data_IF_947402495368
#
_entry.id   IF_947402495368
#
_cell.length_a   1.000
_cell.length_b   1.000
_cell.length_c   1.000
_cell.angle_alpha   90.00
_cell.angle_beta   90.00
_cell.angle_gamma   90.00
#
_symmetry.space_group_name_H-M   'P 1'
#
loop_
_entity.id
_entity.type
_entity.pdbx_description
1 polymer ?
#
# COMPACT_ATOMS: atom_id res chain seq x y z
N UNK A 1 11.13 -12.64 -4.45
CA UNK A 1 11.04 -11.25 -3.68
C UNK A 1 10.50 -11.39 -2.24
N UNK A 2 11.12 -11.06 -0.80
CA UNK A 2 11.24 -11.45 0.33
C UNK A 2 10.23 -9.98 0.65
N UNK A 3 9.38 -9.83 1.56
CA UNK A 3 8.64 -8.90 1.74
C UNK A 3 8.94 -8.80 3.46
N UNK A 4 8.61 -7.73 4.62
CA UNK A 4 9.16 -7.32 5.55
C UNK A 4 7.66 -7.75 6.23
N UNK A 5 7.33 -6.65 5.58
CA UNK A 5 5.44 -6.23 5.67
C UNK A 5 4.72 -6.62 4.89
N UNK A 6 3.33 -6.95 5.14
CA UNK A 6 2.20 -7.42 4.44
C UNK A 6 1.44 -6.57 4.79
N UNK A 7 0.35 -5.45 3.99
CA UNK A 7 -0.86 -5.31 4.56
C UNK A 7 -1.54 -5.85 3.74
N UNK A 8 -3.20 -5.26 4.64
CA UNK A 8 -4.34 -5.34 3.54
C UNK A 8 -5.03 -3.65 4.39
N UNK A 9 -5.28 -3.22 3.54
CA UNK A 9 -6.54 -1.89 3.72
C UNK A 9 -8.00 -2.38 3.21
N UNK A 10 -9.27 -2.59 4.23
CA UNK A 10 -10.52 -2.75 4.10
C UNK A 10 -11.30 -1.44 3.60
N UNK A 11 -11.85 -1.35 2.51
CA UNK A 11 -11.56 -0.06 2.36
C UNK A 11 -13.80 -0.30 2.46
N UNK A 12 -14.28 0.63 4.10
CA UNK A 12 -15.74 0.42 4.02
C UNK A 12 -16.11 1.84 3.29
N UNK A 13 -16.75 1.22 2.37
CA UNK A 13 -17.59 2.43 1.28
C UNK A 13 -18.92 2.98 2.37
N UNK A 14 -19.64 1.84 3.32
CA UNK A 14 -20.62 2.80 3.79
C UNK A 14 -20.08 4.12 4.76
N UNK A 15 -19.08 4.37 4.96
CA UNK A 15 -18.31 5.01 6.08
C UNK A 15 -17.20 5.90 5.40
N UNK A 16 -16.89 5.75 3.91
CA UNK A 16 -15.88 6.23 2.95
C UNK A 16 -14.59 6.31 3.85
N UNK A 17 -14.25 4.77 4.57
CA UNK A 17 -13.08 4.95 5.65
C UNK A 17 -12.10 3.66 5.19
N UNK A 18 -10.74 3.56 5.47
CA UNK A 18 -10.07 2.48 5.57
C UNK A 18 -9.73 1.76 6.63
N UNK A 19 -9.91 0.58 6.76
CA UNK A 19 -9.69 -0.28 8.19
C UNK A 19 -8.63 -0.90 7.59
N UNK A 20 -7.34 -1.11 8.61
CA UNK A 20 -5.68 -1.59 7.95
C UNK A 20 -6.24 -3.06 9.25
N UNK A 21 -6.29 -4.38 7.97
CA UNK A 21 -5.62 -5.31 8.91
C UNK A 21 -4.53 -5.97 8.42
N UNK A 22 -3.73 -6.33 9.73
CA UNK A 22 -2.03 -6.27 9.99
C UNK A 22 -1.73 -7.48 10.23
N UNK A 23 -0.86 -8.43 9.13
CA UNK A 23 -0.43 -9.23 10.21
C UNK A 23 1.16 -9.18 10.77
N UNK A 24 0.90 -9.28 11.58
CA UNK A 24 1.84 -9.14 12.61
C UNK A 24 1.67 -7.76 13.51
N UNK A 25 2.49 -7.23 14.93
CA UNK A 25 2.70 -6.68 15.75
C UNK A 25 2.28 -4.75 16.27
N UNK A 26 2.47 -4.78 17.18
CA UNK A 26 1.93 -3.08 17.39
C UNK A 26 3.40 -2.16 16.81
N UNK A 27 4.55 -2.44 16.28
CA UNK A 27 5.16 -1.86 15.77
C UNK A 27 4.79 -1.29 14.02
N UNK A 28 4.47 -2.67 13.48
CA UNK A 28 3.59 -2.50 12.19
C UNK A 28 2.56 -1.39 12.36
N UNK A 29 2.15 -1.21 13.49
CA UNK A 29 0.60 -0.26 13.27
C UNK A 29 1.15 0.90 13.44
N UNK A 30 2.67 1.30 13.81
CA UNK A 30 3.71 2.86 13.92
C UNK A 30 3.75 3.25 12.26
N UNK A 31 4.53 1.33 11.77
CA UNK A 31 4.81 2.11 10.29
C UNK A 31 4.07 2.27 9.15
N UNK A 32 2.29 1.83 9.26
CA UNK A 32 1.31 2.20 8.59
C UNK A 32 1.07 3.41 8.59
N UNK A 33 0.96 4.61 9.95
CA UNK A 33 0.27 5.48 10.19
C UNK A 33 1.57 7.21 8.90
N UNK A 34 3.09 5.99 8.93
CA UNK A 34 3.62 6.86 7.85
C UNK A 34 3.39 6.66 6.33
N UNK A 35 2.66 5.39 6.06
CA UNK A 35 1.81 5.72 5.06
C UNK A 35 0.78 6.01 4.42
N UNK A 36 0.16 6.10 5.50
CA UNK A 36 -1.38 6.20 5.37
C UNK A 36 -2.00 7.04 3.92
N UNK A 37 -1.29 8.28 4.11
CA UNK A 37 -2.02 9.34 3.07
C UNK A 37 -1.58 8.30 1.59
N UNK A 38 -0.20 7.69 1.31
CA UNK A 38 -0.12 6.88 0.15
C UNK A 38 -1.25 5.89 -0.13
N UNK A 39 -0.87 5.09 0.78
CA UNK A 39 -2.33 4.20 0.43
C UNK A 39 -3.85 4.68 -0.10
N UNK A 40 -4.32 5.88 0.89
CA UNK A 40 -5.39 6.46 0.83
C UNK A 40 -5.17 7.37 -1.28
N UNK A 41 -3.85 7.86 -1.83
CA UNK A 41 -3.85 7.76 -2.96
C UNK A 41 -3.85 6.92 -4.19
N UNK A 42 -3.15 5.77 -3.64
CA UNK A 42 -3.45 4.50 -4.37
C UNK A 42 -4.92 3.98 -4.55
N UNK A 43 -5.63 4.12 -3.52
CA UNK A 43 -7.29 4.16 -3.14
C UNK A 43 -7.61 4.59 -4.32
N UNK A 44 -7.71 6.15 -4.20
CA UNK A 44 -8.02 7.21 -5.22
C UNK A 44 -8.05 6.96 -6.39
N UNK A 45 -6.90 6.65 -7.15
CA UNK A 45 -6.65 6.46 -8.05
C UNK A 45 -6.55 5.23 -8.84
N UNK A 46 -6.75 4.29 -8.06
CA UNK A 46 -7.04 2.58 -8.67
C UNK A 46 -6.50 2.06 -9.34
N UNK A 47 -4.81 2.17 -9.40
CA UNK A 47 -3.79 2.01 -9.84
C UNK A 47 -2.98 1.05 -9.32
N UNK A 48 -1.36 0.19 -9.58
CA UNK A 48 -0.46 -0.18 -8.67
C UNK A 48 0.74 0.63 -8.97
N UNK A 49 0.96 1.53 -7.47
CA UNK A 49 1.98 1.83 -7.43
C UNK A 49 3.43 1.55 -6.77
N UNK A 50 4.54 1.05 -7.31
CA UNK A 50 6.03 1.17 -6.88
C UNK A 50 6.66 2.25 -6.15
N UNK A 51 6.60 2.87 -5.01
CA UNK A 51 7.58 3.55 -4.59
C UNK A 51 9.13 2.92 -3.89
N UNK A 52 9.94 3.75 -4.92
CA UNK A 52 11.37 3.73 -4.28
C UNK A 52 11.63 4.03 -2.91
N UNK A 53 11.56 5.16 -2.23
CA UNK A 53 11.57 5.25 -1.03
C UNK A 53 10.56 6.32 -1.07
N UNK A 54 9.22 5.75 0.05
CA UNK A 54 8.35 6.55 0.86
C UNK A 54 9.07 7.89 1.63
N UNK A 55 9.97 7.86 1.86
CA UNK A 55 10.74 9.31 2.39
C UNK A 55 10.97 10.65 1.32
N UNK A 56 10.74 10.04 -0.07
CA UNK A 56 11.10 11.01 -0.74
C UNK A 56 9.72 11.00 -1.57
N UNK A 57 8.39 10.61 -1.17
CA UNK A 57 7.04 10.50 -1.53
C UNK A 57 6.87 11.61 -0.83
N UNK A 58 5.98 12.74 -1.85
CA UNK A 58 4.96 13.82 -1.10
C UNK A 58 4.24 13.65 0.15
N UNK A 59 3.23 12.10 -0.29
CA UNK A 59 2.49 11.80 0.54
C UNK A 59 2.71 10.85 2.10
N UNK A 60 3.98 10.79 2.24
CA UNK A 60 4.93 10.56 3.59
C UNK A 60 4.22 11.23 4.57
N UNK A 61 4.05 11.17 5.78
CA UNK A 61 3.40 11.63 7.02
C UNK A 61 4.45 11.70 7.56
N UNK A 62 6.16 11.62 7.91
CA UNK A 62 6.80 11.72 8.21
C UNK A 62 7.15 11.57 9.66
N UNK A 63 6.16 10.17 9.76
CA UNK A 63 6.38 9.97 11.02
C UNK A 63 7.52 8.35 11.43
N UNK A 64 7.91 7.97 12.51
CA UNK A 64 8.91 7.17 12.40
C UNK A 64 8.11 6.08 12.06
N UNK A 65 9.48 5.24 10.69
CA UNK A 65 8.56 3.91 10.50
C UNK A 65 10.67 3.00 9.61
N UNK A 66 10.30 2.28 9.74
CA UNK A 66 11.31 0.63 8.89
C UNK A 66 10.75 1.28 7.83
N UNK A 67 9.87 1.24 7.13
CA UNK A 67 9.45 0.74 5.62
C UNK A 67 9.89 2.02 4.79
N UNK A 68 11.02 1.24 3.77
CA UNK A 68 12.03 2.25 2.94
C UNK A 68 11.28 2.33 1.62
N UNK A 69 10.73 0.84 1.14
CA UNK A 69 9.93 0.94 -0.54
C UNK A 69 8.94 0.21 -0.38
N UNK A 70 7.91 0.74 -0.67
CA UNK A 70 6.33 0.14 -0.70
C UNK A 70 5.45 -0.29 -2.62
N UNK A 71 5.09 -1.66 -2.84
CA UNK A 71 4.46 -1.81 -3.49
C UNK A 71 3.02 -1.57 -3.20
N UNK A 72 1.93 -1.16 -3.70
CA UNK A 72 0.54 -0.85 -3.38
C UNK A 72 -0.71 -1.08 -4.29
N UNK A 73 -1.58 -2.19 -3.86
CA UNK A 73 -2.19 -2.63 -5.56
C UNK A 73 -3.67 -2.30 -4.62
N UNK A 74 -4.71 -1.82 -5.48
CA UNK A 74 -6.35 -1.49 -5.12
C UNK A 74 -6.76 -2.94 -5.76
N UNK A 75 -7.51 -3.47 -4.99
CA UNK A 75 -8.41 -4.66 -4.87
C UNK A 75 -9.54 -4.25 -5.01
N UNK A 76 -9.93 -4.80 -6.30
CA UNK A 76 -11.64 -5.42 -7.31
C UNK A 76 -12.19 -5.80 -7.24
N UNK A 77 -13.23 -5.67 -6.93
CA UNK A 77 -14.31 -7.06 -6.93
C UNK A 77 -15.81 -6.40 -8.02
N UNK A 78 -15.89 -6.94 -8.72
CA UNK A 78 -16.83 -7.06 -9.78
C UNK A 78 -17.21 -5.27 -9.88
N UNK A 79 -16.01 -4.44 -10.17
CA UNK A 79 -15.26 -2.95 -10.34
C UNK A 79 -15.88 -1.98 -8.85
N UNK A 80 -16.07 -2.51 -8.34
CA UNK A 80 -15.62 -1.92 -6.60
C UNK A 80 -14.68 -2.14 -6.27
N UNK A 81 -13.40 -1.10 -5.64
CA UNK A 81 -12.81 -1.37 -4.58
C UNK A 81 -13.61 -1.77 -3.53
N UNK A 82 -12.31 -2.62 -2.94
CA UNK A 82 -12.90 -3.10 -1.45
C UNK A 82 -11.62 -2.91 -0.37
N UNK A 83 -10.75 -2.50 -1.03
CA UNK A 83 -9.05 -2.07 -0.78
C UNK A 83 -8.02 -1.77 -1.15
N UNK A 84 -6.78 -1.88 -0.18
CA UNK A 84 -5.59 -1.74 -0.95
C UNK A 84 -4.27 -3.50 -0.32
N UNK A 85 -3.64 -3.56 -1.23
CA UNK A 85 -2.98 -4.81 -0.73
C UNK A 85 -1.70 -3.90 -0.58
N UNK A 86 -0.83 -4.06 0.63
CA UNK A 86 0.38 -3.42 0.39
C UNK A 86 1.72 -4.64 0.61
N UNK A 87 2.68 -4.14 0.20
CA UNK A 87 3.67 -4.87 0.29
C UNK A 87 4.97 -4.12 0.83
N UNK A 88 5.74 -3.72 1.73
CA UNK A 88 6.52 -3.04 2.23
C UNK A 88 8.00 -3.96 2.49
N UNK A 89 8.98 -3.06 2.48
CA UNK A 89 10.05 -3.54 2.99
C UNK A 89 11.05 -2.78 3.14
N UNK A 90 12.05 -2.80 4.11
CA UNK A 90 12.79 -1.87 4.99
C UNK A 90 14.24 -0.92 4.07
N UNK A 91 14.31 -1.84 2.46
CA UNK A 91 15.82 -1.21 1.82
C UNK A 91 14.52 -0.82 0.50
N UNK A 92 15.69 0.41 0.55
CA UNK A 92 15.05 1.69 -0.84
C UNK A 92 15.18 0.72 -2.31
N UNK A 93 13.99 0.75 -3.21
CA UNK A 93 14.19 0.19 -4.57
C UNK A 93 13.86 -1.47 -4.31
N UNK A 94 13.55 -1.80 -3.31
CA UNK A 94 13.50 -3.36 -3.39
C UNK A 94 12.51 -4.28 -4.50
N UNK A 95 10.79 -2.82 -4.94
CA UNK A 95 10.45 -3.65 -5.51
C UNK A 95 10.75 -3.13 -6.82
N UNK A 96 10.66 -4.25 -8.42
CA UNK A 96 10.85 -3.51 -9.25
C UNK A 96 9.66 -4.08 -10.34
N UNK A 97 9.52 -3.38 -11.72
CA UNK A 97 8.35 -3.25 -12.35
C UNK A 97 7.91 -4.79 -13.07
N UNK A 98 9.06 -5.82 -12.49
CA UNK A 98 8.41 -6.61 -13.13
C UNK A 98 7.79 -7.67 -12.07
N UNK A 99 7.45 -7.52 -10.36
CA UNK A 99 6.75 -7.65 -9.29
C UNK A 99 5.35 -7.41 -9.83
N UNK A 100 4.97 -5.94 -10.55
CA UNK A 100 4.07 -5.66 -10.80
C UNK A 100 2.82 -6.82 -11.78
N UNK A 101 4.12 -7.84 -12.26
CA UNK A 101 2.99 -8.96 -13.10
C UNK A 101 2.55 -9.97 -11.79
N UNK A 102 2.82 -9.77 -10.65
CA UNK A 102 1.96 -10.48 -9.41
C UNK A 102 0.45 -10.33 -9.74
N UNK A 103 -0.05 -8.59 -10.12
CA UNK A 103 -1.26 -7.96 -9.67
C UNK A 103 -2.28 -8.32 -11.34
N UNK A 104 -3.28 -8.59 -11.68
CA UNK A 104 -3.70 -8.34 -12.56
C UNK A 104 -3.56 -6.74 -13.06
N UNK A 105 -4.28 -6.73 -14.14
CA UNK A 105 -3.92 -5.55 -14.99
C UNK A 105 -5.32 -4.63 -14.18
N UNK A 106 -4.88 -3.40 -14.11
CA UNK A 106 -6.48 -2.46 -13.12
C UNK A 106 -7.35 -2.06 -14.37
N UNK A 107 -8.59 -2.81 -13.68
CA UNK A 107 -10.07 -2.38 -14.21
C UNK A 107 -9.67 -1.40 -15.68
N UNK A 108 -10.10 -1.50 -16.89
CA UNK A 108 -9.78 -0.12 -17.56
C UNK A 108 -10.92 0.81 -17.28
N UNK A 109 -10.71 2.45 -16.86
CA UNK A 109 -11.87 3.44 -16.45
C UNK A 109 -12.84 3.22 -18.02
#
# INVERSE_FOLDING_TARGET
MSVDEIFLYLYDQSQDSLTPLLYKTEESLQNFKAIEKIVERVLKLNQVEVIDDIQNDQDYLNQPSKIRSLLCYSLTVQNSIIGVLGLAHYQVKHFDSSDLNLFPPSPAK
#
